data_IF_637325575272
#
_entry.id   IF_637325575272
#
_cell.length_a   1.000
_cell.length_b   1.000
_cell.length_c   1.000
_cell.angle_alpha   90.00
_cell.angle_beta   90.00
_cell.angle_gamma   90.00
#
_symmetry.space_group_name_H-M   'P 1'
#
loop_
_entity.id
_entity.type
_entity.pdbx_description
1 polymer ?
#
# COMPACT_ATOMS: atom_id res chain seq x y z
N UNK A 1 29.45 5.92 -12.64
CA UNK A 1 29.76 7.02 -11.22
C UNK A 1 28.43 7.15 -10.38
N UNK A 2 27.35 7.37 -10.89
CA UNK A 2 26.20 7.60 -10.42
C UNK A 2 25.73 6.30 -9.73
N UNK A 3 25.19 5.47 -10.00
CA UNK A 3 25.05 3.66 -9.80
C UNK A 3 25.82 3.72 -9.00
N UNK A 4 27.58 3.73 -8.68
CA UNK A 4 28.30 3.41 -7.98
C UNK A 4 28.38 3.92 -6.83
N UNK A 5 27.93 5.27 -6.58
CA UNK A 5 27.57 6.20 -5.75
C UNK A 5 26.30 5.51 -4.88
N UNK A 6 25.24 5.34 -5.97
CA UNK A 6 23.90 4.96 -5.04
C UNK A 6 23.89 3.39 -4.06
N UNK A 7 24.92 2.55 -5.21
CA UNK A 7 25.13 1.09 -4.37
C UNK A 7 25.86 1.62 -3.07
N UNK A 8 26.96 2.36 -3.02
CA UNK A 8 27.77 2.73 -1.49
C UNK A 8 27.16 3.02 -0.50
N UNK A 9 26.07 4.25 -1.16
CA UNK A 9 24.96 4.72 0.00
C UNK A 9 23.95 3.37 0.02
N UNK A 10 24.07 2.44 -0.43
CA UNK A 10 22.62 1.68 -0.23
C UNK A 10 23.28 0.61 0.17
N UNK A 11 24.25 -0.39 0.08
CA UNK A 11 25.68 -0.87 1.15
C UNK A 11 25.40 -0.27 2.70
N UNK A 12 25.82 1.07 2.72
CA UNK A 12 26.02 1.92 3.92
C UNK A 12 24.22 1.78 4.49
N UNK A 13 23.68 2.54 4.06
CA UNK A 13 22.11 2.36 4.53
C UNK A 13 21.33 0.65 4.85
N UNK A 14 22.38 -0.49 4.27
CA UNK A 14 21.60 -1.61 4.47
C UNK A 14 20.93 -2.08 5.58
N UNK A 15 21.33 -1.60 6.90
CA UNK A 15 20.82 -2.23 8.30
C UNK A 15 19.91 -0.82 8.85
N UNK A 16 19.42 -0.01 7.55
CA UNK A 16 18.26 0.85 8.21
C UNK A 16 16.81 0.59 7.09
N UNK A 17 16.36 -0.79 8.05
CA UNK A 17 14.74 -1.10 7.19
C UNK A 17 14.53 -1.91 8.52
N UNK A 18 13.47 -2.42 8.27
CA UNK A 18 12.20 -2.93 9.36
C UNK A 18 11.36 -2.07 10.30
N UNK A 19 10.77 -1.28 9.80
CA UNK A 19 10.22 -0.25 10.47
C UNK A 19 8.64 -1.10 10.27
N UNK A 20 8.79 -1.91 10.42
CA UNK A 20 7.07 -2.78 10.74
C UNK A 20 6.52 -1.88 11.67
N UNK A 21 7.30 -1.38 12.72
CA UNK A 21 6.29 -1.02 13.97
C UNK A 21 5.33 0.52 13.49
N UNK A 22 6.00 1.33 12.22
CA UNK A 22 5.52 2.05 11.56
C UNK A 22 4.37 2.07 10.76
N UNK A 23 4.36 0.48 10.09
CA UNK A 23 3.20 0.32 9.18
C UNK A 23 1.48 0.33 9.81
N UNK A 24 0.92 0.96 8.77
CA UNK A 24 -0.32 0.85 9.17
C UNK A 24 -0.96 0.14 9.96
N UNK A 25 -1.46 -1.17 10.35
CA UNK A 25 -1.50 -2.33 10.58
C UNK A 25 -0.81 -2.24 12.39
N UNK A 26 0.28 -1.12 12.11
CA UNK A 26 0.35 -1.46 14.04
C UNK A 26 -0.07 0.16 14.91
N UNK A 27 -1.48 0.71 14.01
CA UNK A 27 -1.80 1.99 14.80
C UNK A 27 -2.67 1.16 15.85
N UNK A 28 -3.37 2.08 16.29
CA UNK A 28 -4.20 1.86 17.85
C UNK A 28 -5.21 0.60 16.88
N UNK A 29 -5.58 1.24 16.03
CA UNK A 29 -6.95 0.87 15.50
C UNK A 29 -7.16 -1.06 15.27
N UNK A 30 -6.04 -1.33 15.30
CA UNK A 30 -5.57 -2.79 15.28
C UNK A 30 -5.54 -3.68 16.39
N UNK A 31 -5.65 -2.83 17.57
CA UNK A 31 -5.34 -3.29 18.95
C UNK A 31 -6.58 -4.80 19.25
N UNK A 32 -7.43 -4.46 18.60
CA UNK A 32 -8.49 -5.64 18.64
C UNK A 32 -8.47 -6.63 17.85
N UNK A 33 -7.55 -6.10 16.50
CA UNK A 33 -7.36 -7.24 15.40
C UNK A 33 -5.99 -7.53 15.08
N UNK A 34 -5.24 -8.37 16.23
CA UNK A 34 -3.88 -8.46 15.47
C UNK A 34 -3.30 -9.22 14.91
N UNK A 35 -3.86 -10.04 14.56
CA UNK A 35 -3.23 -10.80 13.23
C UNK A 35 -4.31 -10.50 11.63
N UNK A 36 -3.66 -10.79 10.20
CA UNK A 36 -4.41 -10.77 9.79
C UNK A 36 -5.31 -11.91 9.37
N UNK A 37 -6.70 -11.63 8.90
CA UNK A 37 -7.87 -12.69 8.32
C UNK A 37 -8.09 -13.01 7.41
N UNK A 38 -7.85 -11.68 6.44
CA UNK A 38 -8.16 -11.88 4.92
C UNK A 38 -7.37 -12.59 4.42
N UNK A 39 -7.76 -13.61 3.27
CA UNK A 39 -6.51 -14.01 2.51
C UNK A 39 -6.44 -13.61 1.43
N UNK A 40 -5.18 -12.95 0.74
CA UNK A 40 -5.17 -11.71 -0.42
C UNK A 40 -4.52 -12.84 -1.23
N UNK A 41 -4.52 -12.90 -2.55
CA UNK A 41 -3.48 -13.62 -3.23
C UNK A 41 -3.15 -12.20 -4.76
N UNK A 42 -2.52 -12.50 -5.18
CA UNK A 42 -2.21 -12.21 -6.21
C UNK A 42 -2.22 -12.62 -7.44
N UNK A 43 -2.84 -12.59 -8.32
CA UNK A 43 -2.84 -13.51 -9.57
C UNK A 43 -1.93 -13.43 -10.86
N UNK A 44 -1.30 -12.40 -10.54
CA UNK A 44 -0.44 -12.04 -11.41
C UNK A 44 1.36 -12.43 -10.85
N UNK A 45 1.28 -11.34 -9.51
CA UNK A 45 2.46 -12.57 -8.78
C UNK A 45 2.43 -13.60 -8.01
N UNK A 46 1.61 -13.90 -7.97
CA UNK A 46 1.24 -15.33 -6.80
C UNK A 46 0.47 -14.95 -5.08
N UNK A 47 1.76 -16.13 -4.33
CA UNK A 47 1.22 -15.98 -2.85
C UNK A 47 2.45 -14.94 -2.65
N UNK A 48 2.01 -14.44 -1.03
CA UNK A 48 2.54 -13.82 -0.03
C UNK A 48 3.97 -14.16 -0.28
N UNK A 49 5.22 -13.40 0.08
CA UNK A 49 6.27 -13.87 -0.17
C UNK A 49 6.66 -14.09 -1.67
N UNK A 50 6.01 -13.34 -2.83
CA UNK A 50 6.29 -13.44 -4.16
C UNK A 50 7.47 -12.50 -4.31
N UNK A 51 8.22 -12.60 -5.15
CA UNK A 51 9.17 -12.19 -5.48
C UNK A 51 8.74 -10.84 -7.33
N UNK A 52 8.49 -9.91 -6.90
CA UNK A 52 7.77 -8.68 -7.78
C UNK A 52 9.17 -8.53 -9.18
N UNK A 53 8.61 -9.22 -10.40
CA UNK A 53 9.48 -8.71 -11.44
C UNK A 53 9.83 -7.15 -11.78
N UNK A 54 10.89 -7.20 -12.64
CA UNK A 54 10.85 -5.31 -13.08
C UNK A 54 9.66 -5.27 -13.40
N UNK A 55 8.97 -5.62 -14.01
CA UNK A 55 7.19 -4.66 -14.90
C UNK A 55 7.06 -4.20 -13.48
N UNK A 56 6.93 -4.62 -12.41
CA UNK A 56 6.20 -3.87 -11.22
C UNK A 56 7.13 -2.42 -10.65
N UNK A 57 8.75 -2.85 -11.16
CA UNK A 57 9.40 -1.53 -10.49
C UNK A 57 9.38 -0.55 -11.89
N UNK A 58 9.79 0.72 -10.69
CA UNK A 58 10.35 2.03 -11.62
C UNK A 58 10.83 1.90 -12.72
N UNK A 59 11.58 1.06 -12.81
CA UNK A 59 12.65 0.69 -13.67
C UNK A 59 12.02 0.12 -14.76
N UNK A 60 10.80 -0.73 -14.87
CA UNK A 60 9.90 -1.44 -15.84
C UNK A 60 8.91 -0.67 -15.85
N UNK A 61 7.44 -1.08 -15.99
CA UNK A 61 6.10 -0.37 -16.27
C UNK A 61 5.91 0.37 -15.09
N UNK A 62 5.88 0.12 -14.02
CA UNK A 62 5.73 0.45 -12.61
C UNK A 62 4.30 -0.11 -12.50
N UNK A 63 3.90 -1.06 -12.96
CA UNK A 63 2.62 -2.15 -12.70
C UNK A 63 2.52 -2.16 -11.05
N UNK A 64 1.32 -2.03 -10.67
CA UNK A 64 0.36 -2.34 -9.67
C UNK A 64 0.19 -3.99 -9.79
N UNK A 65 0.40 -4.77 -8.43
CA UNK A 65 0.31 -6.38 -8.59
C UNK A 65 -1.05 -6.26 -8.56
N UNK A 66 -2.06 -6.96 -9.35
CA UNK A 66 -3.72 -7.68 -9.10
C UNK A 66 -3.22 -7.93 -7.43
N UNK A 67 -4.19 -7.73 -6.97
CA UNK A 67 -4.89 -8.59 -5.51
C UNK A 67 -6.06 -8.71 -6.00
N UNK A 68 -6.24 -10.04 -5.32
CA UNK A 68 -7.90 -10.21 -5.11
C UNK A 68 -7.93 -11.28 -3.74
N UNK A 69 -9.25 -10.97 -3.44
CA UNK A 69 -9.78 -11.36 -1.75
C UNK A 69 -11.14 -12.39 -1.95
N UNK A 70 -11.04 -12.90 -0.51
CA UNK A 70 -12.69 -13.56 -0.71
C UNK A 70 -13.66 -12.50 -0.46
N UNK A 71 -15.20 -12.54 -0.96
CA UNK A 71 -16.34 -11.58 -0.62
C UNK A 71 -16.35 -11.54 0.98
N UNK A 72 -16.83 -10.08 1.08
CA UNK A 72 -16.65 -9.63 2.35
C UNK A 72 -17.91 -10.35 3.47
N UNK A 73 -18.06 -10.24 4.90
CA UNK A 73 -18.99 -10.37 5.58
C UNK A 73 -19.70 -9.24 5.18
N UNK A 74 -21.27 -9.51 5.54
CA UNK A 74 -22.20 -8.53 5.75
C UNK A 74 -21.96 -7.14 6.31
N UNK A 75 -21.41 -7.46 7.54
CA UNK A 75 -21.13 -6.34 8.35
C UNK A 75 -20.18 -5.08 7.94
N UNK A 76 -19.16 -5.90 7.03
CA UNK A 76 -18.12 -4.99 6.22
C UNK A 76 -18.92 -3.60 5.69
N UNK A 77 -18.79 -2.40 5.56
CA UNK A 77 -19.56 -0.89 4.56
C UNK A 77 -18.63 -1.01 3.23
N UNK A 78 -17.15 -0.86 3.72
CA UNK A 78 -16.43 -0.26 3.35
C UNK A 78 -14.74 -1.23 3.05
N UNK A 79 -14.45 -0.87 2.26
CA UNK A 79 -12.51 -1.20 2.53
C UNK A 79 -11.45 -0.05 2.33
N UNK A 80 -10.91 -0.02 2.91
CA UNK A 80 -9.21 0.53 3.02
C UNK A 80 -7.98 -0.12 2.25
N UNK A 81 -7.57 0.39 1.33
CA UNK A 81 -6.27 -0.57 0.48
C UNK A 81 -4.95 0.62 0.61
N UNK A 82 -3.73 -0.13 1.63
CA UNK A 82 -2.88 0.55 1.98
C UNK A 82 -1.45 -0.38 1.10
N UNK A 83 -0.61 0.32 0.57
CA UNK A 83 0.74 -0.07 -0.28
C UNK A 83 2.06 0.27 0.86
N UNK A 84 2.94 -0.33 1.33
CA UNK A 84 3.91 0.46 2.08
C UNK A 84 5.06 -0.79 2.14
N UNK A 85 6.69 0.28 2.28
CA UNK A 85 8.03 -0.01 2.25
C UNK A 85 8.27 0.18 3.65
N UNK A 86 8.33 -1.23 4.93
CA UNK A 86 9.03 -0.69 5.96
C UNK A 86 10.06 -1.02 5.69
N UNK A 87 11.27 -1.21 4.64
CA UNK A 87 12.22 -1.28 4.08
C UNK A 87 13.07 -0.37 3.83
N UNK A 88 12.45 0.85 3.47
CA UNK A 88 13.19 2.19 3.05
C UNK A 88 13.57 2.50 4.41
N UNK A 89 15.22 3.34 3.82
CA UNK A 89 15.94 3.51 4.50
C UNK A 89 15.52 4.76 5.67
N UNK A 90 14.55 5.41 5.88
CA UNK A 90 14.26 6.58 5.94
C UNK A 90 12.91 6.28 7.17
N UNK A 91 12.56 5.21 7.51
CA UNK A 91 10.96 4.85 7.66
C UNK A 91 9.87 4.58 7.04
N UNK A 92 8.88 3.79 7.09
CA UNK A 92 8.07 3.19 6.55
C UNK A 92 7.49 3.83 5.91
N UNK A 93 7.63 3.71 4.33
CA UNK A 93 7.14 4.84 2.96
C UNK A 93 5.65 3.99 2.48
N UNK A 94 5.26 5.28 2.52
CA UNK A 94 3.55 4.80 1.36
C UNK A 94 3.51 5.19 0.47
N UNK A 95 3.32 3.33 -0.63
CA UNK A 95 3.26 3.52 -2.03
C UNK A 95 1.90 3.86 -2.46
N UNK A 96 1.12 3.53 -1.98
CA UNK A 96 -0.55 4.12 -2.54
C UNK A 96 -1.50 4.05 -0.95
N UNK A 97 -2.42 4.87 -1.64
CA UNK A 97 -3.62 4.62 -0.57
C UNK A 97 -5.19 4.91 -1.27
N UNK A 98 -6.29 3.97 -0.63
CA UNK A 98 -7.47 3.54 -1.88
C UNK A 98 -8.13 4.09 -0.33
N UNK A 99 -8.93 5.03 -0.59
CA UNK A 99 -10.43 4.69 0.14
C UNK A 99 -11.58 4.34 -0.34
N UNK A 100 -12.73 4.45 0.63
CA UNK A 100 -14.17 3.89 -0.18
C UNK A 100 -14.39 2.69 -1.37
N UNK A 101 -13.63 2.03 -0.86
CA UNK A 101 -13.60 0.84 -1.95
C UNK A 101 -14.84 0.05 -1.44
N UNK A 102 -15.82 -0.40 -2.19
CA UNK A 102 -17.34 -0.66 -2.14
C UNK A 102 -16.65 -2.44 -1.58
N UNK A 103 -17.44 -2.69 -0.51
CA UNK A 103 -17.89 -3.97 0.30
C UNK A 103 -17.39 -5.13 -0.89
N UNK A 104 -18.51 -4.79 -2.06
CA UNK A 104 -18.71 -6.06 -3.22
C UNK A 104 -17.55 -6.17 -4.02
N UNK A 105 -16.51 -5.62 -3.56
CA UNK A 105 -15.12 -5.38 -4.40
C UNK A 105 -14.45 -6.28 -4.08
N UNK A 106 -13.89 -7.39 -4.87
CA UNK A 106 -13.04 -8.95 -4.83
C UNK A 106 -11.79 -8.72 -5.28
N UNK A 107 -11.32 -7.63 -5.79
CA UNK A 107 -10.04 -7.41 -6.75
C UNK A 107 -9.85 -6.32 -6.54
N UNK A 108 -8.58 -5.51 -6.81
CA UNK A 108 -8.15 -4.42 -7.50
C UNK A 108 -6.59 -4.34 -8.16
N UNK A 109 -6.60 -3.91 -8.78
CA UNK A 109 -5.41 -3.88 -9.81
C UNK A 109 -5.08 -2.53 -10.47
N UNK A 110 -4.43 -2.78 -11.87
CA UNK A 110 -3.69 -1.52 -12.65
C UNK A 110 -4.72 -0.45 -13.26
N UNK A 111 -6.06 -1.39 -13.59
CA UNK A 111 -7.44 -0.70 -14.18
C UNK A 111 -7.86 0.63 -13.33
N UNK A 112 -8.20 -0.21 -12.41
CA UNK A 112 -8.56 0.60 -10.97
C UNK A 112 -8.11 2.13 -10.49
N UNK A 113 -6.52 2.05 -11.00
CA UNK A 113 -5.74 3.29 -10.55
C UNK A 113 -5.62 4.50 -11.41
N UNK A 114 -6.73 4.42 -12.50
CA UNK A 114 -6.91 5.36 -13.41
C UNK A 114 -7.74 6.41 -12.97
N UNK A 115 -7.20 7.87 -12.83
CA UNK A 115 -7.39 9.38 -12.45
C UNK A 115 -8.47 9.54 -13.30
N UNK A 116 -9.67 10.02 -12.67
CA UNK A 116 -11.31 10.89 -12.70
C UNK A 116 -10.62 12.04 -13.52
N UNK A 117 -9.88 12.88 -13.12
CA UNK A 117 -9.20 14.08 -13.73
C UNK A 117 -7.58 13.98 -13.61
N UNK A 118 -7.04 14.79 -14.27
CA UNK A 118 -5.85 15.14 -13.97
C UNK A 118 -5.51 16.45 -13.58
N UNK A 119 -4.76 16.16 -12.53
CA UNK A 119 -4.44 18.18 -11.88
C UNK A 119 -5.26 18.36 -10.88
N UNK A 120 -6.39 17.86 -10.63
CA UNK A 120 -7.56 18.59 -9.52
C UNK A 120 -7.13 18.26 -8.02
N UNK A 121 -7.63 19.30 -7.38
CA UNK A 121 -7.16 19.17 -5.60
C UNK A 121 -7.30 17.81 -5.35
N UNK A 122 -8.31 17.30 -5.55
CA UNK A 122 -8.38 15.82 -5.00
C UNK A 122 -8.32 14.49 -6.04
N UNK A 123 -7.47 13.54 -5.32
CA UNK A 123 -7.04 12.25 -6.31
C UNK A 123 -8.50 11.73 -6.41
N UNK A 124 -9.33 11.33 -7.37
CA UNK A 124 -10.49 10.43 -7.36
C UNK A 124 -10.31 9.53 -8.58
N UNK A 125 -10.62 8.35 -7.87
CA UNK A 125 -9.93 7.31 -9.50
C UNK A 125 -11.36 7.40 -10.11
N UNK A 126 -11.47 7.00 -11.10
CA UNK A 126 -12.73 6.42 -11.93
C UNK A 126 -13.88 5.32 -11.65
N UNK A 127 -13.32 4.83 -10.75
CA UNK A 127 -13.85 3.72 -9.93
C UNK A 127 -14.84 5.11 -8.58
N UNK A 128 -14.00 5.71 -8.49
CA UNK A 128 -14.93 6.70 -7.19
C UNK A 128 -14.36 6.70 -6.24
N UNK A 129 -12.94 5.76 -6.09
CA UNK A 129 -12.15 5.45 -5.07
C UNK A 129 -10.88 7.05 -4.41
N UNK A 130 -11.06 7.09 -3.37
CA UNK A 130 -10.41 8.41 -2.67
C UNK A 130 -8.60 8.03 -3.04
N UNK A 131 -8.04 8.70 -3.43
CA UNK A 131 -6.09 8.34 -3.04
C UNK A 131 -5.48 9.30 -1.58
N UNK A 132 -5.22 8.73 -1.05
CA UNK A 132 -4.24 9.09 0.49
C UNK A 132 -3.31 9.98 -0.39
N UNK A 133 -2.42 9.83 0.48
CA UNK A 133 -1.04 11.18 0.36
C UNK A 133 0.37 10.08 0.22
N UNK A 134 1.18 9.79 -0.33
CA UNK A 134 2.21 9.59 -0.66
C UNK A 134 3.35 10.87 -1.11
N UNK A 135 4.69 10.62 -0.85
CA UNK A 135 6.01 11.19 -0.78
C UNK A 135 5.79 12.21 -2.12
N UNK A 136 5.25 11.57 -3.39
CA UNK A 136 5.20 11.77 -4.75
C UNK A 136 4.20 12.33 -5.27
N UNK A 137 3.18 12.88 -4.43
CA UNK A 137 2.00 12.93 -5.19
C UNK A 137 1.52 12.29 -6.23
N UNK A 138 1.61 10.95 -7.06
CA UNK A 138 1.09 10.48 -7.31
C UNK A 138 0.15 9.08 -6.83
N UNK A 139 -0.80 8.67 -8.29
CA UNK A 139 -1.86 7.43 -7.44
C UNK A 139 -0.84 6.23 -6.47
N UNK A 140 0.09 5.78 -7.43
CA UNK A 140 1.12 4.49 -6.63
C UNK A 140 2.65 5.07 -6.97
N UNK A 141 3.84 4.93 -6.46
CA UNK A 141 4.97 4.91 -6.23
C UNK A 141 5.44 3.47 -6.42
N UNK A 142 5.84 3.18 -7.67
CA UNK A 142 6.40 1.32 -8.20
C UNK A 142 7.83 1.70 -7.10
N UNK A 143 7.94 0.17 -6.77
CA UNK A 143 9.00 -0.32 -6.35
C UNK A 143 10.26 0.30 -6.80
N UNK A 144 11.35 1.03 -5.96
CA UNK A 144 12.79 1.25 -6.22
C UNK A 144 13.47 1.48 -4.93
N UNK A 145 13.77 0.38 -4.69
CA UNK A 145 14.88 0.56 -3.17
C UNK A 145 16.06 0.74 -3.66
N UNK A 146 16.80 1.33 -3.61
CA UNK A 146 18.55 2.09 -3.61
C UNK A 146 19.47 0.63 -4.59
N UNK A 147 19.80 0.48 -5.12
CA UNK A 147 20.71 -0.37 -5.51
C UNK A 147 21.32 -1.03 -4.37
N UNK A 148 21.88 -1.89 -4.29
CA UNK A 148 22.94 -2.67 -3.21
C UNK A 148 22.22 -2.46 -1.51
N UNK A 149 21.15 -1.75 -1.28
CA UNK A 149 20.50 -1.82 -0.37
C UNK A 149 19.81 -3.37 0.09
N UNK A 150 19.42 -3.90 -0.65
CA UNK A 150 19.21 -5.65 -0.90
C UNK A 150 17.66 -5.74 -1.15
N UNK A 151 16.45 -6.94 -0.58
CA UNK A 151 15.43 -6.75 -1.47
C UNK A 151 14.61 -5.85 -0.04
N UNK A 152 13.76 -5.40 -0.82
CA UNK A 152 12.53 -4.43 0.40
C UNK A 152 11.08 -5.41 0.32
N UNK A 153 10.78 -5.49 1.58
CA UNK A 153 9.55 -5.96 1.36
C UNK A 153 8.45 -4.69 1.09
N UNK A 154 7.69 -5.12 0.39
CA UNK A 154 6.23 -4.18 -0.27
C UNK A 154 5.40 -5.03 0.65
N UNK A 155 4.09 -4.64 1.53
CA UNK A 155 2.93 -4.89 2.15
C UNK A 155 1.82 -3.95 1.54
N UNK A 156 1.01 -4.74 1.34
CA UNK A 156 -0.43 -4.40 0.11
C UNK A 156 -1.34 -5.14 2.00
N UNK A 157 -1.83 -3.71 2.48
CA UNK A 157 -2.47 -4.01 3.57
C UNK A 157 -4.35 -3.69 3.17
N UNK A 158 -5.23 -4.53 3.47
CA UNK A 158 -7.03 -4.34 3.15
C UNK A 158 -7.52 -4.60 4.20
N UNK A 159 -7.89 -3.36 4.31
CA UNK A 159 -8.85 -3.43 5.79
C UNK A 159 -10.45 -3.28 5.25
N UNK A 160 -11.11 -4.39 6.07
CA UNK A 160 -12.16 -4.05 5.97
C UNK A 160 -13.01 -3.41 7.13
N UNK A 161 -13.69 -2.53 7.14
CA UNK A 161 -14.39 -1.57 7.88
C UNK A 161 -16.34 -1.89 8.24
N UNK A 162 -16.05 -2.10 9.24
CA UNK A 162 -17.25 -2.07 9.46
C UNK A 162 -18.58 -0.69 9.39
N UNK A 163 -17.81 0.42 9.53
CA UNK A 163 -18.74 1.67 8.99
C UNK A 163 -17.78 2.68 8.21
N UNK A 164 -18.65 3.28 7.54
CA UNK A 164 -18.13 3.58 6.31
C UNK A 164 -16.80 5.28 7.06
N UNK A 165 -15.88 5.65 6.10
CA UNK A 165 -15.14 6.40 6.65
C UNK A 165 -15.98 8.31 6.32
N UNK A 166 -16.25 9.21 7.34
CA UNK A 166 -16.87 10.24 7.11
C UNK A 166 -16.07 11.48 5.98
N UNK A 167 -16.28 11.42 4.59
CA UNK A 167 -15.49 11.77 3.31
C UNK A 167 -15.65 13.77 4.08
N UNK A 168 -16.42 14.09 5.05
CA UNK A 168 -15.88 15.53 5.51
C UNK A 168 -15.54 15.34 6.80
N UNK A 169 -14.83 14.42 7.29
CA UNK A 169 -13.99 14.74 8.71
C UNK A 169 -12.29 14.18 7.90
N UNK A 170 -12.18 13.51 6.60
CA UNK A 170 -11.16 13.50 6.29
C UNK A 170 -11.11 14.02 5.23
N UNK A 171 -9.01 14.37 5.17
CA UNK A 171 -8.83 15.36 3.57
C UNK A 171 -9.32 15.09 2.41
N UNK A 172 -9.17 15.89 1.46
CA UNK A 172 -9.27 15.54 0.50
C UNK A 172 -8.18 14.54 -0.45
N UNK A 173 -7.18 14.34 0.35
CA UNK A 173 -6.13 13.74 -0.08
C UNK A 173 -5.34 13.48 1.20
N UNK A 174 -6.03 12.01 1.79
CA UNK A 174 -5.79 11.80 3.82
C UNK A 174 -4.60 11.28 3.81
N UNK A 175 -3.88 11.38 4.92
CA UNK A 175 -2.89 11.01 5.32
C UNK A 175 -2.80 9.52 5.97
N UNK A 176 -1.85 8.81 5.77
CA UNK A 176 -1.95 7.58 6.70
C UNK A 176 -2.15 7.55 8.01
N UNK A 177 -1.77 8.63 8.74
CA UNK A 177 -1.78 8.79 10.27
C UNK A 177 -3.51 9.58 10.54
N UNK A 178 -3.93 10.67 9.49
CA UNK A 178 -5.34 10.86 9.53
C UNK A 178 -6.58 9.65 9.49
N UNK A 179 -6.23 8.47 8.36
CA UNK A 179 -6.53 7.54 8.48
C UNK A 179 -6.31 6.03 9.17
N UNK A 180 -5.61 6.05 10.16
CA UNK A 180 -4.95 5.55 11.56
C UNK A 180 -5.95 5.79 12.53
N UNK A 181 -6.30 7.24 12.61
CA UNK A 181 -7.33 8.01 13.74
C UNK A 181 -8.53 7.48 13.35
N UNK A 182 -8.74 8.10 12.07
CA UNK A 182 -10.12 7.56 10.96
C UNK A 182 -10.87 6.17 11.29
N UNK A 183 -10.12 5.05 11.56
CA UNK A 183 -10.45 3.95 11.74
C UNK A 183 -10.28 3.08 12.90
N UNK A 184 -10.45 3.81 13.72
CA UNK A 184 -10.36 3.34 15.27
C UNK A 184 -11.66 2.94 15.95
N UNK A 185 -11.76 1.78 16.33
CA UNK A 185 -13.25 1.26 16.44
C UNK A 185 -14.02 0.75 15.11
N UNK A 186 -13.08 1.32 13.93
CA UNK A 186 -14.14 0.47 12.77
C UNK A 186 -13.55 -0.41 12.25
N UNK A 187 -12.79 -0.77 12.45
CA UNK A 187 -11.76 -2.48 11.36
C UNK A 187 -12.81 -3.55 12.21
N UNK A 188 -13.18 -4.00 11.29
CA UNK A 188 -13.92 -5.47 11.24
C UNK A 188 -12.68 -6.72 11.21
N UNK A 189 -11.62 -6.75 9.98
CA UNK A 189 -11.21 -7.56 9.61
C UNK A 189 -9.93 -6.97 9.02
N UNK A 190 -8.42 -7.54 8.87
CA UNK A 190 -7.52 -7.25 7.85
C UNK A 190 -7.08 -8.09 7.21
N UNK A 191 -6.39 -8.06 5.95
CA UNK A 191 -5.43 -8.88 5.32
C UNK A 191 -4.19 -7.98 4.88
N UNK A 192 -2.93 -9.22 4.99
CA UNK A 192 -2.10 -8.49 4.01
C UNK A 192 -1.39 -9.24 3.13
N UNK A 193 -1.07 -8.75 1.95
CA UNK A 193 -0.25 -9.57 0.94
C UNK A 193 1.06 -8.72 0.74
N UNK A 194 2.30 -9.53 1.34
CA UNK A 194 4.05 -9.20 1.07
C UNK A 194 4.27 -9.86 -0.06
N UNK A 195 5.08 -8.57 -1.13
CA UNK A 195 5.94 -9.70 -1.96
C UNK A 195 7.29 -8.68 -1.76
N UNK A 196 8.39 -8.72 -2.48
CA UNK A 196 9.56 -8.26 -2.45
C UNK A 196 10.13 -8.11 -3.55
N UNK A 197 10.77 -6.91 -3.72
CA UNK A 197 11.78 -6.72 -4.54
C UNK A 197 13.07 -6.22 -4.36
N UNK A 198 14.13 -6.02 -5.36
CA UNK A 198 15.67 -5.70 -4.97
C UNK A 198 16.49 -4.89 -6.78
N UNK A 199 16.98 -3.52 -6.46
CA UNK A 199 17.19 -2.82 -7.51
C UNK A 199 18.83 -3.93 -7.67
N UNK A 200 19.28 -4.25 -8.81
CA UNK A 200 20.25 -5.07 -8.76
C UNK A 200 21.11 -4.04 -9.54
N UNK A 201 21.81 -4.52 -10.09
CA UNK A 201 23.22 -2.98 -10.44
C UNK A 201 22.87 -3.36 -12.19
#
# INVERSE_FOLDING_TARGET
>A
LLKFIEWSLGKLLFRSRGYDNQCFFKSRAFKLHPTPLIEIESPDCGKTGAVLSKEYSKVGLGRFPELSWPPASPDVKEFLLIAEDPDSPFGANVHGIYCFISPTVTTFGPSDLLLAEEGGPSKILKSGYRVGKNRRSVVYIPPRPPIGHGPHRYFFELIALREQLDPNKISSVPTKEELAEAVVGKVHSWGLWSATYESKW
#
